data_IF_170492725131
#
_entry.id   IF_170492725131
#
_cell.length_a   1.000
_cell.length_b   1.000
_cell.length_c   1.000
_cell.angle_alpha   90.00
_cell.angle_beta   90.00
_cell.angle_gamma   90.00
#
_symmetry.space_group_name_H-M   'P 1'
#
loop_
_entity.id
_entity.type
_entity.pdbx_description
1 polymer ?
#
# COMPACT_ATOMS: atom_id res chain seq x y z
N UNK A 1 -8.20 11.65 2.65
CA UNK A 1 -6.93 11.07 2.95
C UNK A 1 -5.75 12.31 3.20
N UNK A 2 -4.22 12.05 3.24
CA UNK A 2 -3.44 13.19 3.92
C UNK A 2 -3.25 14.30 2.07
N UNK A 3 -3.39 14.15 1.79
CA UNK A 3 -3.56 15.19 0.52
C UNK A 3 -4.25 15.98 0.28
N UNK A 4 -5.60 16.33 1.51
CA UNK A 4 -6.55 16.89 1.20
C UNK A 4 -5.80 18.22 2.25
N UNK A 5 -5.25 18.11 3.39
CA UNK A 5 -4.77 19.21 4.21
C UNK A 5 -3.73 19.68 3.05
N UNK A 6 -3.25 19.70 1.75
CA UNK A 6 -2.90 21.05 1.10
C UNK A 6 -2.51 22.31 1.47
N UNK A 7 -3.94 22.71 2.43
CA UNK A 7 -3.90 24.48 3.02
C UNK A 7 -3.50 24.15 4.32
N UNK A 8 -3.38 23.22 5.01
CA UNK A 8 -2.77 23.45 6.25
C UNK A 8 -1.93 21.97 7.19
N UNK A 9 -1.01 21.61 6.44
CA UNK A 9 -0.10 20.60 6.59
C UNK A 9 0.08 19.82 7.99
N UNK A 10 -0.01 21.19 8.98
CA UNK A 10 -0.13 21.00 10.37
C UNK A 10 -1.40 19.91 10.63
N UNK A 11 -2.45 20.09 10.31
CA UNK A 11 -3.70 19.01 10.52
C UNK A 11 -3.94 18.32 9.82
N UNK A 12 -2.37 17.88 9.45
CA UNK A 12 -2.74 16.69 8.47
C UNK A 12 -1.79 15.48 9.68
N UNK A 13 -0.91 16.09 10.37
CA UNK A 13 -0.60 15.48 11.45
C UNK A 13 -1.36 14.98 12.85
N UNK A 14 -1.96 16.07 12.71
CA UNK A 14 -3.37 15.93 14.20
C UNK A 14 -4.44 14.79 13.70
N UNK A 15 -4.23 14.88 12.10
CA UNK A 15 -5.51 13.77 12.01
C UNK A 15 -5.02 12.40 12.29
N UNK A 16 -4.09 12.20 12.95
CA UNK A 16 -3.76 10.63 12.54
C UNK A 16 -3.63 10.63 14.78
N UNK A 17 -3.77 11.65 15.47
CA UNK A 17 -4.22 11.86 16.56
C UNK A 17 -4.62 10.61 17.29
N UNK A 18 -6.04 10.66 17.15
CA UNK A 18 -7.28 9.39 17.19
C UNK A 18 -6.86 8.12 16.95
N UNK A 19 -6.26 7.79 16.10
CA UNK A 19 -5.39 6.82 15.34
C UNK A 19 -4.61 5.96 16.45
N UNK A 20 -3.59 6.72 16.61
CA UNK A 20 -1.78 6.81 17.49
C UNK A 20 -2.56 6.45 18.92
N UNK A 21 -3.80 7.36 19.63
CA UNK A 21 -4.27 6.99 20.86
C UNK A 21 -5.34 5.85 21.25
N UNK A 22 -5.83 5.31 20.05
CA UNK A 22 -6.35 4.26 20.13
C UNK A 22 -5.35 2.58 19.96
N UNK A 23 -4.43 3.03 19.36
CA UNK A 23 -3.75 1.96 19.10
C UNK A 23 -2.57 2.24 20.64
N UNK A 24 -2.81 3.04 21.01
CA UNK A 24 -1.62 3.03 22.51
C UNK A 24 -2.64 2.03 22.81
N UNK A 25 -3.81 2.49 23.21
CA UNK A 25 -4.78 1.48 24.53
C UNK A 25 -5.06 0.18 24.33
N UNK A 26 -4.58 -0.05 23.00
CA UNK A 26 -4.71 -1.49 22.32
C UNK A 26 -3.07 -2.39 22.33
N UNK A 27 -2.17 -1.93 22.28
CA UNK A 27 -0.79 -2.39 22.77
C UNK A 27 -0.65 -2.33 24.35
N UNK A 28 -0.31 -3.36 24.60
CA UNK A 28 0.68 -3.37 26.09
C UNK A 28 1.51 -1.94 25.87
N UNK A 29 1.48 -1.01 26.67
CA UNK A 29 2.77 -0.10 27.57
C UNK A 29 3.76 -1.03 27.32
N UNK A 30 4.28 -1.50 27.25
CA UNK A 30 5.28 -2.53 28.08
C UNK A 30 6.05 -2.72 26.21
N UNK A 31 5.12 -2.93 25.50
CA UNK A 31 5.33 -3.14 24.09
C UNK A 31 5.49 -2.20 22.90
N UNK A 32 5.40 -0.82 23.86
CA UNK A 32 4.86 0.66 22.90
C UNK A 32 6.33 0.99 22.05
N UNK A 33 7.58 0.73 22.97
CA UNK A 33 8.63 1.53 22.43
C UNK A 33 9.13 0.31 21.36
N UNK A 34 9.04 -1.52 21.34
CA UNK A 34 9.76 -2.01 20.24
C UNK A 34 8.21 -2.20 19.29
N UNK A 35 7.31 -1.79 18.80
CA UNK A 35 6.15 -2.02 18.40
C UNK A 35 6.73 -1.08 17.03
N UNK A 36 7.08 -1.19 16.12
CA UNK A 36 7.19 -0.51 14.80
C UNK A 36 6.06 0.02 14.24
N UNK A 37 6.40 1.45 13.88
CA UNK A 37 5.28 2.30 13.50
C UNK A 37 5.67 2.85 11.99
N UNK A 38 5.47 2.40 10.74
CA UNK A 38 5.35 2.81 9.49
C UNK A 38 4.57 3.64 8.68
N UNK A 39 4.79 4.95 7.87
CA UNK A 39 3.60 5.45 7.25
C UNK A 39 4.06 5.23 5.79
N UNK A 40 2.81 4.96 4.97
CA UNK A 40 3.32 4.76 3.79
C UNK A 40 2.15 5.70 2.72
N UNK A 41 2.70 6.65 1.98
CA UNK A 41 1.50 7.55 1.15
C UNK A 41 1.71 6.72 0.09
N UNK A 42 0.53 6.74 -0.48
CA UNK A 42 0.49 6.28 -2.23
C UNK A 42 -0.68 7.17 -3.23
N UNK A 43 -1.09 7.37 -3.91
CA UNK A 43 -0.77 7.68 -5.40
C UNK A 43 -1.33 9.09 -5.03
N UNK A 44 -2.51 9.52 -4.35
CA UNK A 44 -2.42 11.13 -4.07
C UNK A 44 -1.22 12.37 -3.86
N UNK A 45 -0.23 11.17 -2.82
CA UNK A 45 0.50 11.65 -2.36
C UNK A 45 1.77 11.74 -3.45
N UNK A 46 1.89 10.95 -4.51
CA UNK A 46 2.45 10.57 -5.86
C UNK A 46 2.44 12.26 -6.61
N UNK A 47 1.15 12.11 -6.80
CA UNK A 47 0.24 13.36 -7.37
C UNK A 47 0.38 14.48 -7.20
N UNK A 48 0.59 14.87 -5.81
CA UNK A 48 0.86 16.13 -5.05
C UNK A 48 2.46 16.41 -4.70
N UNK A 49 3.06 15.16 -4.79
CA UNK A 49 4.80 15.53 -4.97
C UNK A 49 5.04 16.20 -6.70
N UNK A 50 4.15 15.77 -7.33
CA UNK A 50 4.54 16.04 -8.74
C UNK A 50 4.13 17.38 -9.10
N UNK A 51 2.85 17.65 -8.50
CA UNK A 51 2.13 19.28 -9.02
C UNK A 51 2.93 19.90 -7.95
N UNK A 52 2.98 19.82 -6.59
CA UNK A 52 3.83 20.88 -5.41
C UNK A 52 4.56 19.82 -4.29
N UNK A 53 5.83 20.04 -4.90
CA UNK A 53 6.45 19.19 -3.97
C UNK A 53 6.97 20.09 -2.74
N UNK A 54 7.15 21.08 -2.80
CA UNK A 54 6.82 21.64 -1.33
C UNK A 54 6.36 21.33 -0.39
N UNK A 55 5.26 21.80 -0.69
CA UNK A 55 3.92 21.21 0.18
C UNK A 55 3.66 19.93 0.29
N UNK A 56 3.97 18.82 -0.92
CA UNK A 56 4.76 16.79 -0.44
C UNK A 56 5.16 17.20 0.94
N UNK A 57 6.11 17.86 0.81
CA UNK A 57 6.94 17.59 1.52
C UNK A 57 6.98 18.42 3.01
N UNK A 58 6.47 19.31 3.00
CA UNK A 58 5.80 19.83 4.53
C UNK A 58 4.84 18.72 5.15
N UNK A 59 4.00 18.60 4.02
CA UNK A 59 2.60 17.41 4.77
C UNK A 59 3.00 15.79 5.52
N UNK A 60 4.65 15.61 4.76
CA UNK A 60 5.45 14.19 5.07
C UNK A 60 6.27 14.61 6.47
N UNK A 61 6.86 15.88 6.81
CA UNK A 61 7.67 16.03 7.63
C UNK A 61 6.29 16.48 8.97
N UNK A 62 5.00 17.04 8.91
CA UNK A 62 4.25 17.56 9.66
C UNK A 62 3.90 16.23 10.28
N UNK A 63 3.18 15.15 9.60
CA UNK A 63 3.04 13.52 9.47
C UNK A 63 3.99 12.72 10.33
N UNK A 64 5.38 12.94 9.79
CA UNK A 64 6.40 12.87 10.56
C UNK A 64 6.91 13.12 12.08
N UNK A 65 6.30 14.18 12.62
CA UNK A 65 6.30 14.96 13.82
C UNK A 65 5.65 14.34 14.45
N UNK A 66 4.30 14.21 13.81
CA UNK A 66 3.16 13.52 14.59
C UNK A 66 3.54 12.29 15.07
N UNK A 67 3.94 11.18 14.15
CA UNK A 67 4.31 9.36 14.96
C UNK A 67 5.66 9.95 15.58
N UNK A 68 6.58 10.43 15.00
CA UNK A 68 7.83 10.41 16.15
C UNK A 68 7.47 11.16 17.51
N UNK A 69 6.27 11.42 17.66
CA UNK A 69 5.75 12.44 18.92
C UNK A 69 5.30 11.09 19.83
N UNK A 70 4.70 9.99 18.90
CA UNK A 70 4.12 8.88 19.99
C UNK A 70 4.99 7.67 20.26
N UNK A 71 4.52 6.75 21.40
CA UNK A 71 5.39 6.01 22.25
C UNK A 71 5.67 4.85 21.34
N UNK A 72 5.48 5.05 20.04
CA UNK A 72 5.90 3.84 19.14
C UNK A 72 7.81 3.51 18.64
N UNK A 73 8.32 3.10 17.97
CA UNK A 73 9.49 3.02 17.36
C UNK A 73 9.07 2.93 16.07
N UNK A 74 9.25 4.44 15.51
CA UNK A 74 9.25 5.00 14.34
C UNK A 74 9.69 4.99 13.71
N UNK A 75 9.63 4.05 12.11
CA UNK A 75 10.91 3.47 11.43
C UNK A 75 11.42 4.28 9.87
N UNK A 76 9.70 4.90 9.94
CA UNK A 76 9.84 5.98 8.11
C UNK A 76 8.52 6.58 8.23
N UNK A 77 8.59 7.14 6.59
CA UNK A 77 7.32 7.76 6.45
C UNK A 77 8.17 7.96 5.08
N UNK A 78 6.98 7.43 3.74
CA UNK A 78 7.66 7.66 2.96
C UNK A 78 6.31 7.49 1.66
N UNK A 79 6.46 7.90 0.21
CA UNK A 79 5.70 7.99 -0.55
C UNK A 79 6.13 7.03 -1.62
N UNK A 80 5.16 5.54 -1.36
CA UNK A 80 5.68 4.58 -2.46
C UNK A 80 5.26 4.65 -3.60
N UNK A 81 6.23 4.09 -4.62
CA UNK A 81 5.94 3.58 -5.77
C UNK A 81 4.53 3.03 -5.87
N UNK A 82 3.80 3.05 -7.52
CA UNK A 82 3.41 2.12 -7.62
C UNK A 82 3.10 1.02 -7.84
N UNK A 83 4.48 0.16 -8.23
CA UNK A 83 5.13 -1.03 -8.68
C UNK A 83 5.00 -1.84 -6.83
N UNK A 84 6.03 -1.31 -6.13
CA UNK A 84 6.16 -1.36 -4.43
C UNK A 84 4.96 -1.38 -3.83
N UNK A 85 4.13 -0.19 -3.80
CA UNK A 85 2.37 -0.11 -2.87
C UNK A 85 1.66 -1.59 -4.15
N UNK A 86 1.25 -1.93 -5.17
CA UNK A 86 0.79 -3.14 -5.80
C UNK A 86 1.52 -4.71 -5.12
N UNK A 87 3.11 -4.73 -5.26
CA UNK A 87 3.51 -5.80 -4.58
C UNK A 87 3.58 -5.99 -3.09
N UNK A 88 3.75 -5.00 -2.65
CA UNK A 88 3.39 -5.40 -1.04
C UNK A 88 1.95 -5.86 -0.99
N UNK A 89 0.80 -5.06 -1.87
CA UNK A 89 -0.61 -5.92 -1.59
C UNK A 89 -0.30 -7.05 -2.39
N UNK A 90 0.22 -7.68 -3.24
CA UNK A 90 0.36 -9.23 -3.78
C UNK A 90 0.92 -9.78 -2.58
N UNK A 91 2.07 -9.62 -1.91
CA UNK A 91 2.87 -10.38 -0.81
C UNK A 91 2.00 -10.21 0.40
N UNK A 92 1.05 -9.57 0.86
CA UNK A 92 -0.19 -9.51 1.76
C UNK A 92 -1.11 -10.42 1.26
N UNK A 93 -1.34 -10.75 0.12
CA UNK A 93 -2.16 -11.45 -0.09
C UNK A 93 -2.15 -12.94 -0.02
N UNK A 94 -0.72 -13.21 -0.85
CA UNK A 94 -0.21 -14.33 -0.79
C UNK A 94 0.41 -15.42 0.43
N UNK A 95 0.57 -14.15 1.63
CA UNK A 95 1.03 -14.52 2.72
C UNK A 95 -0.11 -15.03 3.65
N UNK A 96 -1.36 -14.69 3.63
CA UNK A 96 -2.32 -14.61 4.65
C UNK A 96 -3.47 -15.89 3.41
N UNK A 97 -2.66 -16.32 2.53
CA UNK A 97 -3.25 -17.38 1.79
C UNK A 97 -2.57 -18.81 1.98
N UNK A 98 -1.14 -18.68 2.64
CA UNK A 98 -0.17 -19.25 2.62
C UNK A 98 0.12 -20.12 1.44
N UNK A 99 0.42 -19.14 0.47
CA UNK A 99 1.19 -19.68 -0.83
C UNK A 99 2.50 -19.19 -1.19
N UNK A 100 3.09 -19.12 -0.01
CA UNK A 100 4.28 -19.17 0.02
C UNK A 100 5.18 -20.32 0.46
N UNK A 101 4.65 -20.40 1.49
CA UNK A 101 4.28 -21.97 2.16
C UNK A 101 3.68 -22.12 3.33
N UNK A 102 3.58 -23.09 4.07
CA UNK A 102 2.50 -23.87 5.05
C UNK A 102 3.52 -25.00 5.74
N UNK A 103 2.81 -24.91 7.13
CA UNK A 103 2.87 -26.06 7.74
C UNK A 103 2.67 -27.30 7.62
N UNK A 104 3.44 -28.79 7.22
CA UNK A 104 3.17 -29.51 7.37
C UNK A 104 2.59 -30.82 8.50
N UNK A 105 2.35 -32.14 8.57
CA UNK A 105 1.34 -32.63 9.97
C UNK A 105 2.55 -32.75 11.08
N UNK A 106 3.88 -32.66 10.57
CA UNK A 106 4.85 -32.04 11.82
C UNK A 106 5.06 -30.89 12.00
N UNK A 107 4.32 -29.66 11.83
CA UNK A 107 5.09 -28.77 11.89
C UNK A 107 6.08 -27.94 11.67
N UNK A 108 6.43 -28.69 10.11
CA UNK A 108 7.38 -28.16 9.94
C UNK A 108 7.41 -26.82 8.38
N UNK A 109 8.08 -26.06 7.75
CA UNK A 109 7.66 -25.14 6.84
C UNK A 109 8.22 -25.72 5.59
N UNK A 110 7.26 -25.97 5.05
CA UNK A 110 7.32 -26.31 3.43
C UNK A 110 6.76 -25.77 2.54
N UNK A 111 7.63 -25.29 1.54
CA UNK A 111 7.15 -24.98 0.29
C UNK A 111 5.48 -24.83 0.15
N UNK A 112 4.62 -24.24 -0.31
CA UNK A 112 3.15 -24.46 -0.70
C UNK A 112 3.44 -25.11 -2.41
N UNK A 113 2.63 -25.98 -2.84
CA UNK A 113 2.30 -26.13 -3.96
C UNK A 113 0.78 -25.75 -4.31
N UNK A 114 0.46 -24.81 -3.92
CA UNK A 114 -0.36 -23.59 -4.71
C UNK A 114 0.52 -22.98 -5.20
N UNK A 115 -0.25 -22.70 -6.65
CA UNK A 115 0.02 -21.71 -6.83
C UNK A 115 0.05 -20.13 -6.79
N UNK A 116 0.79 -19.14 -7.18
CA UNK A 116 0.52 -17.72 -6.93
C UNK A 116 -0.70 -17.08 -7.10
N UNK A 117 -1.38 -16.38 -6.13
CA UNK A 117 -3.09 -15.39 -6.56
C UNK A 117 -2.04 -14.25 -7.31
N UNK A 118 -3.21 -14.10 -8.37
CA UNK A 118 -3.22 -12.91 -9.13
C UNK A 118 -3.59 -11.93 -7.93
N UNK A 119 -3.57 -10.79 -7.84
CA UNK A 119 -4.06 -9.78 -7.25
C UNK A 119 -4.79 -8.87 -7.96
N UNK A 120 -6.65 -8.03 -7.59
CA UNK A 120 -6.88 -7.09 -8.60
C UNK A 120 -7.51 -6.42 -7.51
N UNK A 121 -6.48 -5.14 -7.23
CA UNK A 121 -6.86 -3.65 -6.91
C UNK A 121 -8.02 -2.82 -6.89
N UNK A 122 -8.73 -2.17 -7.05
CA UNK A 122 -9.60 -1.14 -7.59
C UNK A 122 -9.52 -0.11 -6.62
N UNK A 123 -8.62 1.12 -7.49
CA UNK A 123 -9.42 2.55 -6.64
C UNK A 123 -10.18 3.00 -6.98
N UNK A 124 -10.14 4.41 -6.77
CA UNK A 124 -11.14 5.33 -6.85
C UNK A 124 -11.09 5.80 -8.62
N UNK A 125 -9.80 5.71 -8.64
CA UNK A 125 -9.46 6.29 -10.09
C UNK A 125 -9.02 5.46 -11.16
N UNK A 126 -8.40 4.29 -10.77
CA UNK A 126 -8.11 3.20 -11.63
C UNK A 126 -8.27 1.53 -10.87
N UNK A 127 -7.94 1.04 -11.78
CA UNK A 127 -7.85 -0.93 -11.05
C UNK A 127 -6.34 -1.36 -11.21
N UNK A 128 -5.96 -2.41 -10.45
CA UNK A 128 -4.36 -2.94 -11.20
C UNK A 128 -4.40 -4.34 -10.71
N UNK A 129 -4.03 -5.17 -11.93
CA UNK A 129 -3.79 -6.51 -11.74
C UNK A 129 -2.57 -7.16 -11.60
N UNK A 130 -2.29 -7.25 -10.34
CA UNK A 130 -1.06 -7.75 -9.95
C UNK A 130 -0.78 -9.06 -9.99
N UNK A 131 0.17 -9.84 -10.78
CA UNK A 131 0.45 -11.27 -10.75
C UNK A 131 1.69 -11.55 -11.11
N UNK A 132 2.43 -12.77 -10.60
CA UNK A 132 3.75 -13.34 -10.57
C UNK A 132 3.68 -13.80 -12.56
N UNK A 133 4.42 -13.49 -13.18
CA UNK A 133 5.16 -13.71 -14.64
C UNK A 133 5.67 -14.86 -14.80
N UNK A 134 5.58 -15.92 -15.56
CA UNK A 134 6.73 -16.52 -15.72
C UNK A 134 7.57 -15.97 -16.87
N UNK A 135 7.46 -15.48 -18.11
CA UNK A 135 8.29 -15.11 -18.79
C UNK A 135 8.49 -13.87 -19.20
N UNK A 136 9.58 -13.24 -20.16
CA UNK A 136 10.07 -11.79 -19.87
C UNK A 136 9.61 -11.96 -21.63
N UNK A 137 8.17 -12.40 -21.92
CA UNK A 137 8.25 -11.68 -23.06
C UNK A 137 6.94 -10.75 -23.47
N UNK A 138 6.05 -11.09 -22.17
CA UNK A 138 4.87 -10.13 -22.14
C UNK A 138 5.05 -8.67 -21.04
N UNK A 139 5.94 -8.98 -20.32
CA UNK A 139 6.35 -7.86 -19.03
C UNK A 139 6.15 -6.26 -19.20
N UNK A 140 4.99 -5.97 -18.62
CA UNK A 140 5.14 -4.58 -18.91
C UNK A 140 6.28 -3.92 -18.13
N UNK A 141 6.61 -2.63 -18.42
CA UNK A 141 8.30 -1.95 -18.09
C UNK A 141 8.32 -2.17 -16.89
N UNK A 142 7.09 -1.71 -15.62
CA UNK A 142 7.34 -1.83 -14.20
C UNK A 142 6.88 -3.06 -13.33
N UNK A 143 8.11 -3.87 -13.02
CA UNK A 143 8.24 -5.45 -12.32
C UNK A 143 8.85 -4.92 -11.44
N UNK A 144 8.27 -5.27 -10.16
CA UNK A 144 9.32 -5.53 -9.07
C UNK A 144 9.81 -7.12 -9.02
N UNK A 145 10.85 -7.44 -8.26
CA UNK A 145 12.04 -8.09 -8.31
C UNK A 145 12.06 -8.87 -6.28
N UNK A 146 11.22 -9.78 -6.01
CA UNK A 146 11.32 -9.91 -5.02
C UNK A 146 12.08 -11.27 -4.63
N UNK A 147 12.85 -11.19 -3.04
CA UNK A 147 13.27 -12.84 -2.67
C UNK A 147 12.48 -12.57 -1.90
N UNK A 148 11.84 -13.88 -1.29
CA UNK A 148 10.93 -14.07 -0.33
C UNK A 148 11.23 -15.62 -0.12
N UNK A 149 11.70 -16.06 0.62
CA UNK A 149 11.53 -17.25 1.63
C UNK A 149 13.02 -18.13 0.40
N UNK A 150 13.89 -17.64 0.22
CA UNK A 150 14.98 -18.15 -0.43
C UNK A 150 14.50 -17.96 -1.89
N UNK A 151 13.47 -17.99 -2.44
CA UNK A 151 13.17 -17.89 -4.12
C UNK A 151 12.64 -16.44 -4.51
N UNK A 152 13.19 -15.99 -6.15
CA UNK A 152 13.20 -15.09 -6.53
C UNK A 152 12.53 -14.84 -7.32
N UNK A 153 11.51 -13.79 -6.92
CA UNK A 153 9.84 -13.66 -7.37
C UNK A 153 9.87 -12.41 -8.11
N UNK A 154 9.03 -12.17 -9.39
CA UNK A 154 8.95 -11.27 -10.71
C UNK A 154 7.24 -11.18 -10.79
N UNK A 155 6.98 -9.74 -9.98
CA UNK A 155 5.67 -9.47 -9.76
C UNK A 155 5.51 -8.24 -10.94
N UNK A 156 4.56 -8.06 -11.39
CA UNK A 156 4.07 -7.48 -12.86
C UNK A 156 3.06 -7.03 -12.23
N UNK A 157 2.70 -5.80 -12.54
CA UNK A 157 1.38 -5.17 -12.11
C UNK A 157 0.97 -4.24 -13.20
N UNK A 158 -0.12 -4.47 -13.81
CA UNK A 158 -0.67 -3.71 -14.72
C UNK A 158 -1.49 -3.01 -14.52
N UNK A 159 -2.08 -2.05 -15.02
CA UNK A 159 -2.71 -0.54 -14.54
C UNK A 159 -3.73 -0.46 -15.31
N UNK A 160 -4.88 -0.23 -15.25
CA UNK A 160 -6.29 -0.36 -15.84
C UNK A 160 -6.73 1.12 -15.40
N UNK A 161 -6.27 2.18 -16.71
CA UNK A 161 -6.87 3.56 -16.26
C UNK A 161 -8.40 3.81 -15.73
N UNK A 162 -9.24 4.66 -15.75
CA UNK A 162 -10.39 4.72 -15.64
C UNK A 162 -11.71 3.76 -15.38
N UNK A 163 -10.96 2.39 -14.83
CA UNK A 163 -11.79 1.43 -14.46
C UNK A 163 -11.49 1.70 -13.22
N UNK A 164 -11.38 3.06 -12.37
CA UNK A 164 -12.15 3.41 -10.92
C UNK A 164 -13.39 3.31 -10.46
N UNK A 165 -13.69 3.39 -9.31
CA UNK A 165 -14.84 3.24 -8.61
C UNK A 165 -15.75 4.75 -8.78
N UNK A 166 -14.80 5.50 -8.75
CA UNK A 166 -15.29 7.14 -9.43
C UNK A 166 -15.84 7.13 -11.22
N UNK A 167 -15.19 6.82 -12.01
CA UNK A 167 -14.87 6.58 -12.97
C UNK A 167 -16.39 5.87 -13.62
N UNK A 168 -15.80 4.65 -13.09
CA UNK A 168 -17.09 3.39 -13.49
C UNK A 168 -18.69 4.29 -13.23
N UNK A 169 -18.85 4.93 -11.69
CA UNK A 169 -19.50 5.82 -11.38
C UNK A 169 -20.31 7.40 -12.53
N UNK A 170 -19.45 8.21 -12.59
CA UNK A 170 -19.49 8.56 -13.63
C UNK A 170 -19.79 8.51 -15.23
N UNK A 171 -19.37 7.12 -15.38
CA UNK A 171 -19.23 6.79 -16.90
C UNK A 171 -21.16 6.25 -16.67
N UNK A 172 -21.35 6.00 -15.87
CA UNK A 172 -22.69 4.60 -15.68
C UNK A 172 -23.83 6.23 -15.40
N UNK A 173 -23.63 7.04 -14.78
CA UNK A 173 -24.03 8.42 -14.67
C UNK A 173 -24.47 8.88 -15.71
N UNK A 174 -23.39 8.74 -16.78
CA UNK A 174 -23.72 9.89 -17.98
C UNK A 174 -24.51 8.82 -19.10
N UNK A 175 -24.34 7.65 -18.82
CA UNK A 175 -25.05 6.64 -19.55
C UNK A 175 -26.73 6.69 -19.20
N UNK A 176 -26.62 6.83 -18.20
CA UNK A 176 -28.58 7.02 -17.25
C UNK A 176 -29.02 8.25 -18.00
N UNK A 177 -28.16 9.15 -18.22
CA UNK A 177 -28.71 11.12 -18.23
C UNK A 177 -28.77 10.94 -19.76
N UNK A 178 -28.26 9.96 -20.47
CA UNK A 178 -28.58 10.37 -22.55
C UNK A 178 -29.51 9.29 -23.09
N UNK A 179 -30.71 9.18 -21.50
CA UNK A 179 -31.98 8.57 -21.94
C UNK A 179 -32.95 9.37 -21.45
#
# INVERSE_FOLDING_TARGET
GVSSYSDSPQKAGKSLEPCLNWAQNEIPAEQHSQTPLYLGATASMRQLNLTHPILSASLLAALTGTLKSSPFNFQGAQILSSPEEEAYNWVAVNYVLENFFKYDWQGQLVPSRRGMAGVLSMGRTSAQLTAELEEEQQAPEEGVRLQLYGQTRRVHSRQCPCHGTEQLRSSLVTVLLQV
#
